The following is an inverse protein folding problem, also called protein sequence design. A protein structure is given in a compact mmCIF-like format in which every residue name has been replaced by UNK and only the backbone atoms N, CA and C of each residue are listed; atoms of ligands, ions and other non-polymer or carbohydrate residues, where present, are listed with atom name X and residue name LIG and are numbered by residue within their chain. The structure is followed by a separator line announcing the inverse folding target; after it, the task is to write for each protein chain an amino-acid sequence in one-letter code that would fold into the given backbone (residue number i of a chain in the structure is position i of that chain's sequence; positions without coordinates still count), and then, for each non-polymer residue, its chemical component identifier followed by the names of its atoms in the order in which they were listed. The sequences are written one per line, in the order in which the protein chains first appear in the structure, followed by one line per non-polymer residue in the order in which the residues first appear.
data_IF_643571964948
#
_entry.id   IF_643571964948
#
_cell.length_a   1.000
_cell.length_b   1.000
_cell.length_c   1.000
_cell.angle_alpha   90.00
_cell.angle_beta   90.00
_cell.angle_gamma   90.00
#
_symmetry.space_group_name_H-M   'P 1'
#
loop_
_entity.id
_entity.type
_entity.pdbx_description
1 polymer ?
#
# COMPACT_ATOMS: atom_id res chain seq x y z
N UNK A 1 -43.85 -18.01 42.44
CA UNK A 1 -42.81 -18.36 43.32
C UNK A 1 -41.82 -18.52 41.91
N UNK A 2 -40.98 -17.57 40.92
CA UNK A 2 -40.18 -16.85 40.91
C UNK A 2 -38.62 -17.61 41.02
N UNK A 3 -37.79 -17.63 40.78
CA UNK A 3 -37.34 -16.23 40.20
C UNK A 3 -36.32 -17.21 39.00
N UNK A 4 -35.96 -15.94 37.81
CA UNK A 4 -35.10 -15.99 36.95
C UNK A 4 -33.62 -15.88 37.23
N UNK A 5 -32.96 -16.12 36.37
CA UNK A 5 -31.40 -15.60 36.80
C UNK A 5 -30.50 -16.10 34.97
N UNK A 6 -30.49 -15.64 34.20
CA UNK A 6 -29.14 -14.63 34.23
C UNK A 6 -27.83 -15.49 33.72
N UNK A 7 -26.87 -15.38 33.12
CA UNK A 7 -26.42 -14.14 31.74
C UNK A 7 -25.33 -14.98 30.88
N UNK A 8 -25.48 -14.54 29.54
CA UNK A 8 -24.71 -14.75 28.63
C UNK A 8 -23.20 -14.80 28.82
N UNK A 9 -22.41 -15.29 28.09
CA UNK A 9 -21.50 -14.64 27.38
C UNK A 9 -21.33 -15.74 26.16
N UNK A 10 -21.32 -15.27 24.72
CA UNK A 10 -21.14 -15.27 23.29
C UNK A 10 -19.19 -15.04 23.22
N UNK A 11 -18.57 -16.26 22.81
CA UNK A 11 -17.08 -15.82 22.53
C UNK A 11 -16.81 -15.68 21.32
N UNK A 12 -17.07 -14.38 20.97
CA UNK A 12 -16.73 -14.43 19.28
C UNK A 12 -15.13 -13.88 19.15
N UNK A 13 -14.00 -15.08 19.25
CA UNK A 13 -12.45 -15.45 18.67
C UNK A 13 -13.25 -14.94 17.09
N UNK A 14 -12.22 -14.10 16.94
CA UNK A 14 -11.81 -12.76 15.56
C UNK A 14 -10.99 -14.16 14.52
N UNK A 15 -12.03 -15.05 14.00
CA UNK A 15 -11.16 -15.87 12.87
C UNK A 15 -10.42 -14.83 11.85
N UNK A 16 -9.18 -14.52 11.60
CA UNK A 16 -8.34 -13.74 10.42
C UNK A 16 -9.31 -14.51 9.31
N UNK A 17 -9.82 -13.65 8.45
CA UNK A 17 -10.07 -14.22 7.10
C UNK A 17 -8.95 -15.33 6.66
N UNK A 18 -9.65 -16.29 6.17
CA UNK A 18 -8.70 -17.07 5.15
C UNK A 18 -8.63 -16.66 3.85
N UNK A 19 -7.64 -16.16 3.48
CA UNK A 19 -7.31 -15.81 2.03
C UNK A 19 -7.26 -16.95 1.10
N UNK A 20 -8.89 -17.26 0.36
CA UNK A 20 -8.58 -17.98 -0.38
C UNK A 20 -7.78 -17.78 -1.75
N UNK A 21 -6.95 -18.83 -1.70
CA UNK A 21 -5.92 -18.61 -3.15
C UNK A 21 -7.18 -18.83 -4.79
N UNK A 22 -7.46 -18.13 -5.25
CA UNK A 22 -8.12 -18.39 -6.61
C UNK A 22 -7.17 -17.72 -8.08
N UNK A 23 -6.87 -18.59 -8.46
CA UNK A 23 -5.44 -18.12 -9.65
C UNK A 23 -5.73 -17.47 -11.00
N UNK A 24 -5.12 -16.53 -11.45
CA UNK A 24 -5.00 -16.35 -12.61
C UNK A 24 -6.00 -16.14 -13.70
N UNK A 25 -6.82 -14.89 -13.45
CA UNK A 25 -6.73 -14.06 -14.41
C UNK A 25 -6.52 -12.55 -14.67
N UNK A 26 -5.73 -12.01 -15.56
CA UNK A 26 -5.29 -10.72 -15.42
C UNK A 26 -6.95 -10.01 -15.55
N UNK A 27 -7.69 -10.23 -15.14
CA UNK A 27 -8.93 -9.07 -15.22
C UNK A 27 -8.74 -7.73 -14.81
N UNK A 28 -8.79 -6.36 -15.84
CA UNK A 28 -8.29 -5.23 -15.54
C UNK A 28 -8.99 -4.75 -14.02
N UNK A 29 -8.22 -4.16 -13.14
CA UNK A 29 -8.97 -4.07 -12.00
C UNK A 29 -10.27 -3.24 -11.43
N UNK A 30 -11.54 -4.15 -11.43
CA UNK A 30 -12.48 -3.25 -11.57
C UNK A 30 -12.59 -2.04 -10.48
N UNK A 31 -13.23 -0.52 -11.05
CA UNK A 31 -13.10 0.40 -10.43
C UNK A 31 -13.81 0.06 -9.05
N UNK A 32 -13.02 0.39 -7.74
CA UNK A 32 -13.73 -0.18 -6.76
C UNK A 32 -14.94 0.89 -6.32
N UNK A 33 -15.97 -0.13 -5.92
CA UNK A 33 -17.58 0.84 -6.22
C UNK A 33 -17.86 1.76 -4.92
N UNK A 34 -17.01 1.01 -3.67
CA UNK A 34 -17.20 1.77 -2.50
C UNK A 34 -15.76 2.42 -1.75
N UNK A 35 -15.70 2.65 -0.27
CA UNK A 35 -14.43 2.86 0.35
C UNK A 35 -13.74 2.13 0.86
N UNK A 36 -14.03 1.06 1.08
CA UNK A 36 -13.91 -0.23 1.77
C UNK A 36 -13.29 -1.43 0.55
N UNK A 37 -13.90 -1.30 -0.53
CA UNK A 37 -13.12 -2.19 -1.88
C UNK A 37 -11.64 -1.00 -2.08
N UNK A 38 -11.69 0.31 -2.27
CA UNK A 38 -10.69 1.11 -2.68
C UNK A 38 -9.76 0.99 -1.48
N UNK A 39 -9.84 1.05 -0.45
CA UNK A 39 -8.57 0.52 0.67
C UNK A 39 -8.07 -0.94 0.31
N UNK A 40 -9.06 -2.05 0.27
CA UNK A 40 -8.88 -3.25 0.56
C UNK A 40 -7.87 -3.46 -1.11
N UNK A 41 -7.76 -2.85 -2.19
CA UNK A 41 -7.28 -2.96 -3.54
C UNK A 41 -6.19 -2.19 -2.93
N UNK A 42 -6.26 -0.86 -2.37
CA UNK A 42 -4.78 0.03 -2.24
C UNK A 42 -4.14 -1.00 -1.31
N UNK A 43 -4.58 -1.18 -0.10
CA UNK A 43 -3.51 -2.30 0.59
C UNK A 43 -2.98 -3.48 0.14
N UNK A 44 -3.73 -3.57 -0.92
CA UNK A 44 -2.93 -5.35 -1.57
C UNK A 44 -2.26 -4.81 -2.28
N UNK A 45 -2.03 -3.64 -3.26
CA UNK A 45 -0.96 -2.89 -4.24
C UNK A 45 0.09 -2.58 -3.39
N UNK A 46 -0.03 -1.97 -2.21
CA UNK A 46 1.21 -1.54 -1.53
C UNK A 46 1.68 -2.87 -0.51
N UNK A 47 1.24 -4.05 0.02
CA UNK A 47 1.72 -5.16 0.52
C UNK A 47 2.52 -5.88 -1.36
N UNK A 48 2.41 -6.17 -1.78
CA UNK A 48 2.49 -6.69 -2.95
C UNK A 48 3.96 -5.93 -3.29
N UNK A 49 4.10 -4.55 -3.45
CA UNK A 49 5.16 -3.39 -3.94
C UNK A 49 6.15 -4.21 -3.08
N UNK A 50 5.73 -3.34 -1.66
CA UNK A 50 6.53 -3.58 -0.67
C UNK A 50 6.98 -5.18 -0.73
N UNK A 51 6.33 -6.36 -0.90
CA UNK A 51 6.93 -7.21 -0.61
C UNK A 51 8.41 -7.67 -1.70
N UNK A 52 8.09 -6.78 -2.67
CA UNK A 52 8.75 -6.71 -4.26
C UNK A 52 10.50 -6.09 -3.30
N UNK A 53 9.61 -5.10 -3.07
CA UNK A 53 10.89 -3.71 -2.32
C UNK A 53 12.11 -4.47 -1.23
N UNK A 54 11.62 -5.14 -0.45
CA UNK A 54 11.62 -5.71 1.02
C UNK A 54 12.74 -7.10 0.23
N UNK A 55 12.72 -7.98 -0.51
CA UNK A 55 13.29 -8.90 -1.00
C UNK A 55 13.99 -8.91 -1.66
N UNK A 56 15.13 -7.26 -1.26
CA UNK A 56 16.62 -7.00 -2.39
C UNK A 56 17.44 -7.66 -1.15
N UNK A 57 18.37 -7.90 -1.57
CA UNK A 57 19.50 -8.62 -0.43
C UNK A 57 20.36 -7.13 0.44
N UNK A 58 20.33 -6.21 -0.53
CA UNK A 58 21.35 -4.95 -0.06
C UNK A 58 20.08 -4.55 0.97
N UNK A 59 20.70 -3.99 2.15
CA UNK A 59 19.98 -3.53 3.16
C UNK A 59 19.13 -2.23 2.75
N UNK A 60 20.32 -1.43 2.36
CA UNK A 60 19.77 0.25 1.78
C UNK A 60 19.06 0.16 0.74
N UNK A 61 18.85 -0.74 -0.13
CA UNK A 61 18.32 -0.79 -1.48
C UNK A 61 16.64 -1.52 -0.95
N UNK A 62 16.44 -2.84 -0.07
CA UNK A 62 15.37 -3.15 0.63
C UNK A 62 14.73 -2.19 1.40
N UNK A 63 15.35 -1.50 2.29
CA UNK A 63 15.10 -0.36 2.75
C UNK A 63 14.01 0.97 2.04
N UNK A 64 14.71 1.85 1.39
CA UNK A 64 14.52 2.09 0.24
C UNK A 64 13.05 2.35 -0.45
N UNK A 65 13.10 0.39 -1.63
CA UNK A 65 11.99 0.37 -2.24
C UNK A 65 10.96 0.00 -1.51
N UNK A 66 11.48 -0.61 -0.10
CA UNK A 66 10.36 -0.99 0.57
C UNK A 66 9.46 0.34 1.26
N UNK A 67 10.20 1.24 1.57
CA UNK A 67 9.53 2.86 2.48
C UNK A 67 8.70 3.50 1.14
N UNK A 68 9.39 3.17 0.16
CA UNK A 68 8.74 4.04 -1.07
C UNK A 68 7.37 3.22 -1.31
N UNK A 69 7.50 1.88 -1.37
CA UNK A 69 6.16 1.27 -1.64
C UNK A 69 5.06 1.58 -0.54
N UNK A 70 5.52 1.60 0.83
CA UNK A 70 4.44 2.13 1.94
C UNK A 70 4.19 3.38 1.46
N UNK A 71 5.04 4.47 1.59
CA UNK A 71 4.72 5.81 1.19
C UNK A 71 3.38 5.78 -0.21
N UNK A 72 3.76 5.16 -0.92
CA UNK A 72 2.74 5.39 -2.28
C UNK A 72 1.61 4.94 -2.03
N UNK A 73 1.26 3.75 -1.01
CA UNK A 73 0.15 3.40 -0.28
C UNK A 73 -0.26 4.29 0.57
N UNK A 74 0.73 4.84 1.48
CA UNK A 74 -0.34 6.01 2.39
C UNK A 74 -0.69 7.17 1.55
N UNK A 75 -0.31 7.02 0.39
CA UNK A 75 -0.28 8.19 -0.01
C UNK A 75 -1.86 8.04 -1.04
N UNK A 76 -1.83 6.83 -1.25
CA UNK A 76 -3.15 6.37 -1.98
C UNK A 76 -4.42 6.62 -1.17
N UNK A 77 -3.92 5.66 0.12
CA UNK A 77 -5.57 5.50 1.41
C UNK A 77 -6.05 7.36 1.72
N UNK A 78 -4.74 8.22 1.51
CA UNK A 78 -4.99 9.44 2.05
C UNK A 78 -5.34 9.83 1.15
N UNK A 79 -5.78 9.36 -0.42
CA UNK A 79 -6.89 10.35 -1.28
C UNK A 79 -8.05 9.42 -1.55
N UNK A 80 -7.96 7.99 -1.11
CA UNK A 80 -9.47 7.60 -1.06
C UNK A 80 -10.26 8.00 0.14
N UNK A 81 -9.18 8.80 1.11
CA UNK A 81 -9.95 9.32 2.35
C UNK A 81 -10.47 10.61 2.38
N UNK A 82 -9.63 11.31 0.69
CA UNK A 82 -10.26 12.75 0.22
C UNK A 82 -11.33 12.36 -0.45
N UNK A 83 -11.58 11.45 -1.29
CA UNK A 83 -12.69 11.10 -2.04
C UNK A 83 -14.10 10.52 -0.96
N UNK A 84 -13.74 10.15 -0.37
CA UNK A 84 -14.94 9.08 0.32
C UNK A 84 -15.29 9.35 1.29
N UNK A 85 -14.28 10.46 2.81
CA UNK A 85 -14.36 10.51 3.31
C UNK A 85 -15.03 12.25 3.82
N UNK A 86 -15.91 12.26 4.86
CA UNK A 86 -16.48 13.87 5.20
C UNK A 86 -15.87 14.57 6.42
N UNK A 87 -15.49 14.10 7.06
CA UNK A 87 -14.57 14.64 8.85
C UNK A 87 -13.48 15.80 8.10
N UNK A 88 -13.92 16.86 8.09
CA UNK A 88 -13.01 17.92 8.10
C UNK A 88 -11.94 17.99 8.48
N UNK A 89 -11.58 17.31 10.06
CA UNK A 89 -10.31 16.96 10.35
C UNK A 89 -9.32 15.62 9.91
N UNK A 90 -10.36 14.92 9.45
CA UNK A 90 -9.83 13.48 8.89
C UNK A 90 -9.13 14.03 7.41
N UNK A 91 -9.86 14.79 6.66
CA UNK A 91 -9.42 15.24 5.30
C UNK A 91 -8.37 16.11 5.30
N UNK A 92 -8.21 17.23 6.61
CA UNK A 92 -6.85 18.34 6.48
C UNK A 92 -5.68 17.17 6.75
N UNK A 93 -5.44 16.01 7.81
CA UNK A 93 -4.53 15.16 7.66
C UNK A 93 -4.49 14.31 6.91
N UNK A 94 -5.41 13.57 5.78
CA UNK A 94 -5.39 13.54 4.80
C UNK A 94 -4.32 14.27 3.23
N UNK A 95 -4.66 15.42 3.32
CA UNK A 95 -3.43 16.12 2.74
C UNK A 95 -2.51 16.79 3.28
N UNK A 96 -2.50 16.28 4.87
CA UNK A 96 -0.94 16.95 5.03
C UNK A 96 -0.33 15.17 5.43
N UNK A 97 -0.64 14.55 5.18
CA UNK A 97 0.14 12.87 4.80
C UNK A 97 0.68 13.01 3.43
N UNK A 98 -0.38 13.58 2.30
CA UNK A 98 0.33 13.70 0.82
C UNK A 98 1.20 14.48 0.44
N UNK A 99 1.54 15.65 1.32
CA UNK A 99 2.42 16.57 1.20
C UNK A 99 3.83 15.87 2.12
N UNK A 100 3.54 15.42 3.10
CA UNK A 100 4.59 14.81 3.88
C UNK A 100 5.33 13.85 3.11
N UNK A 101 4.83 12.79 2.46
CA UNK A 101 5.25 11.84 2.16
C UNK A 101 5.68 11.58 0.70
N UNK A 102 4.85 12.70 -0.04
CA UNK A 102 5.97 13.08 -1.61
C UNK A 102 6.71 13.49 -1.65
N UNK A 103 7.18 14.18 -0.55
CA UNK A 103 8.93 14.66 -0.49
C UNK A 103 9.59 13.29 0.22
N UNK A 104 9.26 12.63 1.09
CA UNK A 104 10.27 11.89 1.13
C UNK A 104 10.42 10.78 0.38
N UNK A 105 9.40 10.31 -1.08
CA UNK A 105 9.36 9.87 -2.04
C UNK A 105 9.94 10.26 -3.02
N UNK A 106 10.64 11.25 -3.15
CA UNK A 106 11.39 11.87 -3.95
C UNK A 106 12.76 11.27 -3.80
N UNK A 107 13.00 11.73 -2.33
CA UNK A 107 14.25 11.40 -1.91
C UNK A 107 14.56 9.41 -1.97
N UNK A 108 13.64 9.14 -1.93
CA UNK A 108 13.78 7.44 -2.15
C UNK A 108 13.89 7.22 -3.55
N UNK A 109 13.42 7.84 -4.46
CA UNK A 109 13.43 7.71 -5.93
C UNK A 109 14.90 8.04 -6.27
N UNK A 110 15.35 9.45 -5.95
CA UNK A 110 16.14 9.65 -6.57
C UNK A 110 17.54 8.97 -6.07
N UNK A 111 17.30 8.35 -5.01
CA UNK A 111 18.31 7.49 -4.16
C UNK A 111 18.90 6.45 -4.97
N UNK A 112 17.77 5.81 -5.11
CA UNK A 112 17.38 4.48 -6.15
C UNK A 112 18.08 4.83 -7.48
N UNK A 113 17.85 5.84 -8.37
CA UNK A 113 18.12 6.08 -9.62
C UNK A 113 19.47 6.71 -9.56
N UNK A 114 20.18 7.49 -8.92
CA UNK A 114 21.67 7.09 -8.75
C UNK A 114 22.16 5.83 -8.78
N UNK A 115 21.86 4.73 -8.20
CA UNK A 115 22.49 3.29 -8.68
C UNK A 115 21.53 2.63 -9.78
N UNK A 116 20.70 3.18 -10.48
CA UNK A 116 20.38 2.31 -11.75
C UNK A 116 19.07 1.78 -11.22
N UNK A 117 18.41 2.09 -10.42
CA UNK A 117 17.54 1.10 -9.71
C UNK A 117 16.23 1.51 -10.13
N UNK A 118 15.39 0.56 -10.36
CA UNK A 118 13.78 1.25 -10.19
C UNK A 118 13.13 1.50 -8.74
N UNK A 119 11.99 2.27 -8.81
CA UNK A 119 11.41 1.86 -7.64
C UNK A 119 10.71 0.80 -6.79
N UNK A 120 11.30 -0.02 -7.80
CA UNK A 120 11.24 -1.70 -6.86
C UNK A 120 12.27 -2.64 -6.01
N UNK A 121 13.57 -1.63 -6.78
CA UNK A 121 14.69 -1.81 -6.26
C UNK A 121 15.54 -2.56 -7.07
N UNK A 122 14.60 -2.85 -8.26
CA UNK A 122 15.34 -3.55 -9.48
C UNK A 122 16.12 -3.13 -9.86
N UNK A 123 17.04 -3.12 -11.49
CA UNK A 123 17.98 -2.25 -12.15
C UNK A 123 16.87 -2.44 -13.11
N UNK A 124 16.44 -1.06 -13.60
CA UNK A 124 16.36 -0.34 -14.83
C UNK A 124 16.77 -0.96 -16.34
N UNK A 125 15.86 -1.83 -16.56
CA UNK A 125 16.15 -2.13 -17.95
C UNK A 125 16.71 -1.42 -18.73
N UNK A 126 18.31 -0.52 -18.98
CA UNK A 126 18.68 0.38 -19.61
C UNK A 126 17.58 0.07 -21.35
N UNK A 127 16.64 0.93 -21.71
CA UNK A 127 16.78 0.85 -23.21
C UNK A 127 18.18 1.58 -23.85
N UNK A 128 18.25 0.39 -24.51
CA UNK A 128 19.21 0.38 -25.35
C UNK A 128 19.90 1.13 -25.38
N UNK A 129 21.18 1.79 -25.09
CA UNK A 129 22.09 2.98 -25.22
C UNK A 129 23.05 2.77 -26.30
N UNK A 130 22.68 2.44 -27.51
CA UNK A 130 23.34 2.04 -28.78
C UNK A 130 23.65 2.92 -29.53
N UNK A 131 23.86 4.41 -29.74
CA UNK A 131 23.79 6.02 -30.36
C UNK A 131 24.98 6.56 -30.77
N UNK A 132 26.24 6.32 -31.09
CA UNK A 132 27.12 6.54 -31.54
C UNK A 132 28.30 7.60 -30.99
N UNK A 133 29.87 6.64 -30.85
CA UNK A 133 30.67 7.36 -31.30
C UNK A 133 31.22 6.54 -32.67
#
# INVERSE_FOLDING_TARGET
MSFTSAQAQQNANASHGSHSSASTATAAAQAPNNAREALDQSMGRMHDDMMRGIAHDDADVAFAAGMLAHHDGAVEMARIQLQYGKDPAMRQLAEDIIRAQEGEMIVLKDWLAKRGLGADGHPVKQANAHAGH
#
